data_IF_192687469326
#
_entry.id   IF_192687469326
#
_cell.length_a   1.000
_cell.length_b   1.000
_cell.length_c   1.000
_cell.angle_alpha   90.00
_cell.angle_beta   90.00
_cell.angle_gamma   90.00
#
_symmetry.space_group_name_H-M   'P 1'
#
loop_
_entity.id
_entity.type
_entity.pdbx_description
1 polymer ?
#
# COMPACT_ATOMS: atom_id res chain seq x y z
N UNK A 1 23.18 9.11 16.83
CA UNK A 1 22.68 10.78 15.88
C UNK A 1 24.18 11.48 17.12
N UNK A 2 24.17 12.60 16.47
CA UNK A 2 25.14 13.33 16.84
C UNK A 2 24.38 14.72 17.74
N UNK A 3 24.47 14.50 18.95
CA UNK A 3 23.72 15.92 20.37
C UNK A 3 23.68 17.29 19.09
N UNK A 4 22.36 17.67 18.91
CA UNK A 4 21.71 18.68 18.26
C UNK A 4 21.27 19.27 17.16
N UNK A 5 21.72 17.51 16.54
CA UNK A 5 21.08 16.56 15.07
C UNK A 5 20.37 16.03 15.30
N UNK A 6 19.21 16.30 13.88
CA UNK A 6 18.86 14.90 13.27
C UNK A 6 19.17 14.59 12.14
N UNK A 7 19.34 13.46 11.91
CA UNK A 7 19.48 11.83 11.53
C UNK A 7 18.57 11.07 10.40
N UNK A 8 18.06 10.94 9.04
CA UNK A 8 17.80 10.23 8.47
C UNK A 8 18.51 9.79 7.29
N UNK A 9 18.22 8.72 6.63
CA UNK A 9 18.36 7.64 5.49
C UNK A 9 17.68 8.40 4.60
N UNK A 10 18.81 8.75 3.08
CA UNK A 10 18.22 8.59 1.88
C UNK A 10 18.73 7.77 0.53
N UNK A 11 17.90 7.60 -0.04
CA UNK A 11 18.56 6.37 -1.06
C UNK A 11 19.12 7.28 -2.21
N UNK A 12 20.10 7.10 -3.13
CA UNK A 12 20.76 7.91 -3.92
C UNK A 12 20.76 6.98 -4.88
N UNK A 13 20.74 7.73 -6.48
CA UNK A 13 21.02 6.63 -7.62
C UNK A 13 21.60 5.61 -7.41
N UNK A 14 21.47 4.35 -8.13
CA UNK A 14 23.04 3.42 -8.19
C UNK A 14 22.58 2.69 -7.11
N UNK A 15 21.54 3.05 -5.93
CA UNK A 15 21.47 2.30 -4.42
C UNK A 15 22.31 2.58 -3.24
N UNK A 16 22.97 3.77 -3.46
CA UNK A 16 23.53 4.43 -2.49
C UNK A 16 23.38 5.15 -1.24
N UNK A 17 23.31 4.28 -0.04
CA UNK A 17 22.34 4.97 1.12
C UNK A 17 23.60 6.24 1.51
N UNK A 18 23.09 7.12 1.98
CA UNK A 18 23.21 8.79 2.33
C UNK A 18 22.29 9.29 3.81
N UNK A 19 23.09 9.55 4.69
CA UNK A 19 22.63 9.79 6.11
C UNK A 19 22.66 11.42 5.87
N UNK A 20 21.30 12.07 5.63
CA UNK A 20 21.17 13.60 6.10
C UNK A 20 21.24 13.97 7.37
N UNK A 21 21.86 15.20 7.87
CA UNK A 21 21.99 15.91 9.18
C UNK A 21 21.35 17.09 9.41
N UNK A 22 20.80 17.72 9.59
CA UNK A 22 20.10 18.95 10.14
C UNK A 22 20.64 19.57 11.26
N UNK A 23 20.77 20.39 11.61
CA UNK A 23 20.29 21.21 12.83
C UNK A 23 18.75 21.03 13.97
N UNK A 24 18.66 20.33 14.57
CA UNK A 24 17.34 20.43 15.42
C UNK A 24 16.66 22.54 15.42
N UNK A 25 17.28 22.87 15.90
CA UNK A 25 17.48 24.27 16.10
C UNK A 25 17.29 25.35 14.32
N UNK A 26 17.40 24.65 13.55
CA UNK A 26 17.27 25.57 11.57
C UNK A 26 15.53 25.85 11.64
N UNK A 27 15.54 26.96 11.91
CA UNK A 27 14.04 27.41 11.87
C UNK A 27 13.73 27.23 10.22
N UNK A 28 14.12 26.59 9.25
CA UNK A 28 13.24 26.23 8.39
C UNK A 28 13.01 24.70 8.16
N UNK A 29 13.93 24.09 9.62
CA UNK A 29 13.20 22.34 9.43
C UNK A 29 12.01 22.25 10.30
N UNK A 30 11.31 21.30 9.99
CA UNK A 30 10.11 21.10 10.45
C UNK A 30 10.12 19.59 10.62
N UNK A 31 10.16 18.98 11.87
CA UNK A 31 9.68 17.85 12.82
C UNK A 31 9.00 17.90 13.21
N UNK A 32 7.48 17.95 12.78
CA UNK A 32 5.58 17.83 13.60
C UNK A 32 5.65 16.53 13.52
N UNK A 33 6.08 15.85 12.09
CA UNK A 33 5.65 14.65 11.71
C UNK A 33 6.73 13.89 11.79
N UNK A 34 6.82 12.32 12.93
CA UNK A 34 7.73 11.57 13.02
C UNK A 34 7.71 10.55 11.77
N UNK A 35 7.18 10.97 10.75
CA UNK A 35 7.41 9.73 9.21
C UNK A 35 8.29 10.83 8.44
N UNK A 36 7.60 12.45 8.68
CA UNK A 36 8.58 13.18 7.42
C UNK A 36 9.52 13.99 8.43
N UNK A 37 10.40 14.33 7.44
CA UNK A 37 10.86 16.11 7.96
C UNK A 37 10.99 16.49 6.61
N UNK A 38 10.65 18.44 6.46
CA UNK A 38 10.38 19.01 5.73
C UNK A 38 11.30 19.85 6.21
N UNK A 39 12.34 20.36 4.68
CA UNK A 39 13.53 21.33 5.26
C UNK A 39 13.27 22.27 3.71
N UNK A 40 13.15 23.58 3.84
CA UNK A 40 13.14 24.55 2.77
C UNK A 40 12.23 24.26 1.80
N UNK A 41 10.91 23.58 1.72
CA UNK A 41 10.13 23.21 0.49
C UNK A 41 10.42 22.22 0.14
N UNK A 42 11.39 21.05 0.44
CA UNK A 42 11.73 19.92 0.14
C UNK A 42 11.18 18.55 1.76
N UNK A 43 10.43 17.86 1.21
CA UNK A 43 10.10 16.81 2.29
C UNK A 43 10.85 15.61 1.80
N UNK A 44 11.26 14.98 3.06
CA UNK A 44 11.84 13.49 2.97
C UNK A 44 11.32 12.77 3.91
N UNK A 45 11.81 11.89 4.05
CA UNK A 45 10.95 10.63 4.76
C UNK A 45 12.17 10.28 5.86
N UNK A 46 11.56 10.17 7.13
CA UNK A 46 12.69 9.30 8.07
C UNK A 46 13.21 8.10 8.05
N UNK A 47 12.42 7.24 7.02
CA UNK A 47 12.66 5.54 7.26
C UNK A 47 13.01 5.42 5.68
N UNK A 48 13.52 4.33 5.57
CA UNK A 48 13.73 3.87 3.76
C UNK A 48 12.79 2.38 4.45
N UNK A 49 11.64 2.11 3.36
CA UNK A 49 10.56 1.09 3.80
C UNK A 49 11.59 -0.18 2.75
N UNK A 50 11.17 -1.35 3.39
CA UNK A 50 11.88 -2.62 2.13
C UNK A 50 10.44 -3.27 2.46
N UNK A 51 10.51 -4.48 1.41
CA UNK A 51 9.41 -5.75 1.74
C UNK A 51 10.33 -6.86 2.68
N UNK A 52 9.89 -7.88 3.04
CA UNK A 52 10.29 -8.88 3.67
C UNK A 52 9.58 -10.18 3.67
N UNK A 53 10.46 -11.11 3.16
CA UNK A 53 9.40 -12.28 3.03
C UNK A 53 9.83 -13.16 4.28
N UNK A 54 8.61 -13.17 4.78
CA UNK A 54 8.20 -14.65 5.89
C UNK A 54 7.59 -15.89 5.07
N UNK A 55 7.84 -16.67 6.28
CA UNK A 55 7.25 -17.99 6.45
C UNK A 55 6.62 -18.63 7.62
N UNK A 56 5.27 -19.07 7.36
CA UNK A 56 4.99 -19.55 8.20
C UNK A 56 4.22 -21.32 8.06
N UNK A 57 4.15 -22.40 8.77
CA UNK A 57 3.53 -23.28 8.22
C UNK A 57 2.01 -23.86 9.07
N UNK A 58 1.77 -22.69 9.69
CA UNK A 58 0.14 -22.94 10.79
C UNK A 58 -0.23 -21.64 10.57
N UNK A 59 0.02 -20.49 9.92
CA UNK A 59 -0.42 -19.06 9.66
C UNK A 59 -0.25 -18.36 10.50
N UNK A 60 0.44 -18.69 11.82
CA UNK A 60 0.37 -17.89 13.04
C UNK A 60 1.93 -17.61 13.37
N UNK A 61 2.78 -18.64 13.52
CA UNK A 61 3.93 -18.56 13.68
C UNK A 61 5.33 -18.10 12.37
N UNK A 62 5.25 -16.88 12.53
CA UNK A 62 6.19 -16.73 11.11
C UNK A 62 7.54 -16.72 11.55
N UNK A 63 8.55 -17.50 10.43
CA UNK A 63 10.08 -17.41 10.29
C UNK A 63 10.92 -16.68 8.60
N UNK A 64 11.82 -16.25 9.24
CA UNK A 64 12.47 -15.87 7.93
C UNK A 64 13.13 -17.13 7.66
N UNK A 65 13.18 -17.30 5.68
CA UNK A 65 13.82 -18.67 5.16
C UNK A 65 15.02 -18.16 5.65
N UNK A 66 16.04 -19.41 5.42
CA UNK A 66 17.62 -19.17 5.24
C UNK A 66 18.04 -19.49 4.34
N UNK A 67 17.15 -20.14 3.40
CA UNK A 67 17.49 -20.21 1.82
C UNK A 67 17.45 -19.97 0.93
N UNK A 68 16.94 -18.80 1.11
CA UNK A 68 16.39 -17.80 -0.11
C UNK A 68 16.98 -16.51 0.50
N UNK A 69 16.94 -15.26 -0.55
CA UNK A 69 16.64 -13.83 -0.16
C UNK A 69 14.99 -13.48 0.55
N UNK A 70 15.33 -13.01 1.58
CA UNK A 70 14.33 -12.51 2.29
C UNK A 70 14.00 -11.01 2.33
N UNK A 71 14.73 -9.89 1.84
CA UNK A 71 14.64 -8.82 1.74
C UNK A 71 14.52 -8.08 0.51
N UNK A 72 13.41 -7.05 -0.37
CA UNK A 72 13.41 -6.92 -1.33
C UNK A 72 13.34 -5.25 -0.80
N UNK A 73 14.40 -4.87 -1.18
CA UNK A 73 14.58 -3.10 -1.43
C UNK A 73 14.29 -2.00 -2.99
N UNK A 74 14.31 -1.38 -2.44
CA UNK A 74 13.92 -0.44 -3.57
C UNK A 74 14.86 -0.10 -4.10
N UNK A 75 14.76 0.14 -5.75
CA UNK A 75 15.92 0.24 -6.47
C UNK A 75 15.35 1.56 -7.63
N UNK A 76 16.53 2.25 -8.23
CA UNK A 76 16.05 3.40 -9.21
C UNK A 76 15.61 4.77 -8.16
N UNK A 77 15.12 5.39 -9.05
CA UNK A 77 15.37 6.85 -8.89
C UNK A 77 13.54 6.87 -8.51
N UNK A 78 12.22 5.78 -8.79
CA UNK A 78 11.05 6.13 -8.42
C UNK A 78 10.90 5.41 -7.17
N UNK A 79 12.09 4.92 -6.32
CA UNK A 79 11.90 4.04 -4.86
C UNK A 79 13.21 4.54 -4.02
N UNK A 80 13.55 5.63 -4.32
CA UNK A 80 14.50 6.33 -2.96
C UNK A 80 14.01 6.59 -1.66
N UNK A 81 13.09 6.45 -1.38
CA UNK A 81 12.31 5.99 -0.24
C UNK A 81 11.85 4.98 0.31
N UNK A 82 11.91 3.60 -0.92
CA UNK A 82 12.00 2.17 -0.71
C UNK A 82 10.26 1.82 -1.07
N UNK A 83 10.07 0.74 -0.92
CA UNK A 83 8.80 0.30 -1.10
C UNK A 83 8.43 -0.47 0.27
N UNK A 84 6.74 -0.26 -0.42
CA UNK A 84 6.22 -0.65 1.27
C UNK A 84 4.54 -1.11 0.73
N UNK A 85 3.99 -1.79 1.54
CA UNK A 85 2.35 -2.17 1.39
C UNK A 85 2.48 -3.30 0.20
N UNK A 86 2.85 -4.09 0.34
CA UNK A 86 2.84 -5.38 -0.44
C UNK A 86 1.84 -6.34 -0.71
N UNK A 87 1.19 -6.13 -2.00
CA UNK A 87 0.16 -7.30 -2.11
C UNK A 87 0.06 -8.02 -3.03
N UNK A 88 -0.27 -9.65 -2.45
CA UNK A 88 0.44 -10.75 -3.47
C UNK A 88 -1.03 -10.98 -4.37
N UNK A 89 -0.98 -11.59 -5.29
CA UNK A 89 -2.08 -12.17 -6.25
C UNK A 89 -1.61 -12.94 -7.02
N UNK A 90 -2.19 -14.71 -7.17
CA UNK A 90 -1.87 -15.28 -7.67
C UNK A 90 -2.46 -15.21 -9.14
N UNK A 91 -2.15 -14.74 -10.50
CA UNK A 91 -2.41 -15.24 -11.58
C UNK A 91 -1.71 -15.58 -13.12
N UNK A 92 -2.41 -16.58 -13.68
CA UNK A 92 -1.93 -17.15 -14.65
C UNK A 92 -0.78 -18.12 -13.66
N UNK A 93 -0.62 -18.72 -12.53
CA UNK A 93 0.48 -19.90 -12.40
C UNK A 93 1.36 -18.99 -12.02
N UNK A 94 1.48 -17.50 -11.53
CA UNK A 94 2.55 -16.58 -11.18
C UNK A 94 2.43 -16.04 -9.96
N UNK A 95 3.34 -15.41 -9.70
CA UNK A 95 2.97 -14.75 -8.25
C UNK A 95 3.20 -12.74 -8.55
N UNK A 96 2.31 -12.29 -8.36
CA UNK A 96 2.10 -11.16 -8.79
C UNK A 96 2.08 -10.04 -7.67
N UNK A 97 3.14 -9.27 -7.45
CA UNK A 97 3.09 -8.54 -6.21
C UNK A 97 3.13 -7.19 -6.51
N UNK A 98 1.92 -6.27 -6.69
CA UNK A 98 1.86 -4.89 -6.32
C UNK A 98 2.20 -4.09 -4.86
N UNK A 99 3.05 -2.91 -4.94
CA UNK A 99 3.13 -2.31 -4.00
C UNK A 99 3.70 -1.22 -4.36
N UNK A 100 3.74 -0.09 -3.30
CA UNK A 100 3.95 1.21 -3.55
C UNK A 100 5.15 1.83 -3.22
N UNK A 101 5.09 2.29 -4.56
CA UNK A 101 7.29 2.52 -4.80
C UNK A 101 7.19 4.19 -4.22
N UNK A 102 8.25 4.94 -2.91
CA UNK A 102 8.11 6.01 -2.42
C UNK A 102 9.02 6.87 -3.14
N UNK A 103 9.13 8.15 -3.60
CA UNK A 103 10.34 8.52 -3.95
C UNK A 103 10.19 10.31 -3.85
N UNK A 104 11.14 11.58 -4.04
CA UNK A 104 10.80 12.68 -4.47
C UNK A 104 9.86 13.03 -5.05
N UNK A 105 9.79 12.19 -6.67
CA UNK A 105 8.74 11.92 -7.78
C UNK A 105 7.40 12.06 -7.48
N UNK A 106 6.98 11.05 -5.40
CA UNK A 106 5.97 11.08 -5.42
C UNK A 106 5.37 9.54 -5.12
N UNK A 107 4.55 9.10 -4.79
CA UNK A 107 3.97 8.15 -4.30
C UNK A 107 2.76 7.31 -5.31
N UNK A 108 3.77 6.23 -6.32
CA UNK A 108 3.26 5.46 -7.07
C UNK A 108 2.83 3.76 -6.77
N UNK A 109 2.47 2.97 -7.71
CA UNK A 109 2.35 1.44 -7.68
C UNK A 109 4.08 0.93 -8.58
N UNK A 110 4.39 0.27 -8.13
CA UNK A 110 5.25 -0.70 -8.54
C UNK A 110 4.37 -2.26 -8.76
N UNK A 111 5.23 -2.67 -9.65
CA UNK A 111 4.67 -4.18 -9.89
C UNK A 111 6.13 -5.23 -10.13
N UNK A 112 6.02 -5.95 -9.47
CA UNK A 112 7.22 -7.11 -9.45
C UNK A 112 6.27 -8.55 -9.82
N UNK A 113 6.93 -9.56 -10.31
CA UNK A 113 6.57 -11.05 -10.53
C UNK A 113 7.51 -12.19 -9.96
N UNK A 114 6.89 -13.06 -9.50
CA UNK A 114 7.75 -14.23 -9.35
C UNK A 114 7.34 -15.57 -9.66
N UNK A 115 7.74 -16.71 -9.52
CA UNK A 115 7.28 -18.21 -9.50
C UNK A 115 7.77 -19.12 -8.19
N UNK A 116 8.90 -18.63 -7.79
CA UNK A 116 9.76 -19.36 -7.10
C UNK A 116 10.16 -18.48 -5.95
N UNK A 117 9.90 -17.45 -5.67
CA UNK A 117 10.22 -16.25 -3.99
C UNK A 117 11.22 -16.35 -4.14
N UNK A 118 12.52 -16.43 -5.06
CA UNK A 118 13.80 -16.44 -5.19
C UNK A 118 14.11 -15.22 -6.46
N UNK A 119 13.62 -15.31 -7.64
CA UNK A 119 13.77 -14.65 -8.82
C UNK A 119 12.71 -13.89 -8.71
N UNK A 120 12.99 -12.67 -8.96
CA UNK A 120 11.73 -11.31 -8.96
C UNK A 120 12.37 -10.97 -10.53
N UNK A 121 11.35 -10.69 -11.19
CA UNK A 121 11.12 -9.79 -12.66
C UNK A 121 10.28 -8.55 -12.20
N UNK A 122 11.28 -7.29 -11.83
CA UNK A 122 10.46 -5.80 -11.96
C UNK A 122 9.86 -5.30 -13.28
N UNK A 123 8.73 -4.98 -13.14
CA UNK A 123 8.33 -4.64 -13.75
C UNK A 123 7.89 -2.54 -14.00
N UNK A 124 8.60 -2.27 -13.24
CA UNK A 124 8.32 -1.01 -12.86
C UNK A 124 7.13 0.01 -12.05
N UNK A 125 6.80 0.65 -12.23
CA UNK A 125 5.76 1.66 -12.27
C UNK A 125 4.62 1.48 -13.08
N UNK A 126 3.34 0.87 -12.78
CA UNK A 126 2.17 0.70 -13.52
C UNK A 126 0.96 1.57 -13.46
N UNK A 127 1.53 2.08 -12.30
CA UNK A 127 0.49 3.55 -11.70
C UNK A 127 1.08 4.24 -11.58
N UNK A 128 0.99 5.73 -11.75
CA UNK A 128 1.39 7.16 -11.81
C UNK A 128 0.95 7.61 -10.52
N UNK A 129 1.99 8.42 -9.92
CA UNK A 129 1.73 9.39 -8.81
C UNK A 129 0.38 10.34 -9.23
N UNK A 130 -0.04 10.67 -7.58
CA UNK A 130 -0.10 9.47 -6.21
C UNK A 130 -0.96 8.84 -6.56
N UNK A 131 -0.56 7.52 -6.61
CA UNK A 131 -1.33 6.16 -6.09
C UNK A 131 -0.35 5.28 -5.12
N UNK A 132 -1.70 4.38 -4.76
CA UNK A 132 -1.37 3.18 -3.70
C UNK A 132 -2.53 2.36 -3.47
N UNK A 133 -2.88 1.35 -2.61
CA UNK A 133 -3.14 0.13 -2.10
C UNK A 133 -3.76 -0.35 -3.55
N UNK A 134 -2.94 -0.88 -4.22
CA UNK A 134 -3.25 -1.76 -5.61
C UNK A 134 -3.58 -3.07 -5.36
N UNK A 135 -4.64 -3.21 -5.43
CA UNK A 135 -5.19 -5.02 -5.18
C UNK A 135 -6.12 -5.64 -6.62
N UNK A 136 -4.91 -6.65 -6.96
CA UNK A 136 -5.29 -7.21 -8.47
C UNK A 136 -6.36 -8.36 -8.07
N UNK A 137 -7.33 -8.59 -8.57
CA UNK A 137 -8.23 -9.35 -8.53
C UNK A 137 -7.40 -10.52 -9.38
N UNK A 138 -7.70 -12.17 -8.73
CA UNK A 138 -6.94 -12.85 -9.34
C UNK A 138 -7.23 -14.00 -10.73
N UNK A 139 -8.87 -13.29 -11.47
CA UNK A 139 -9.11 -13.64 -12.73
C UNK A 139 -9.23 -12.83 -13.54
N UNK A 140 -9.41 -12.71 -14.70
CA UNK A 140 -9.93 -11.73 -15.62
C UNK A 140 -11.12 -11.75 -15.79
N UNK A 141 -11.62 -10.77 -15.55
CA UNK A 141 -12.98 -10.24 -15.96
C UNK A 141 -13.45 -9.71 -17.06
N UNK A 142 -14.42 -10.22 -18.14
CA UNK A 142 -14.56 -10.03 -19.69
C UNK A 142 -13.44 -9.33 -20.28
N UNK A 143 -12.44 -10.59 -20.03
CA UNK A 143 -10.77 -10.77 -20.60
C UNK A 143 -10.01 -10.19 -20.55
N UNK A 144 -10.43 -9.19 -19.19
CA UNK A 144 -9.10 -8.22 -18.88
C UNK A 144 -8.85 -8.38 -17.81
N UNK A 145 -7.51 -7.78 -17.10
CA UNK A 145 -7.41 -7.83 -15.98
C UNK A 145 -8.15 -6.80 -15.05
N UNK A 146 -7.78 -6.72 -14.11
CA UNK A 146 -8.58 -5.73 -13.34
C UNK A 146 -8.12 -5.19 -11.58
N UNK A 147 -8.21 -4.01 -11.18
CA UNK A 147 -7.29 -3.74 -10.20
C UNK A 147 -8.14 -2.42 -9.22
N UNK A 148 -8.42 -2.41 -8.14
CA UNK A 148 -8.42 -1.97 -7.23
C UNK A 148 -7.38 -0.97 -6.75
N UNK A 149 -7.60 0.50 -6.87
CA UNK A 149 -6.23 1.31 -6.62
C UNK A 149 -6.95 2.50 -5.89
N UNK A 150 -5.68 3.34 -5.44
CA UNK A 150 -6.15 4.84 -4.89
C UNK A 150 -5.55 5.86 -4.58
N UNK A 151 -6.12 6.66 -5.58
CA UNK A 151 -5.58 8.16 -6.36
C UNK A 151 -5.34 8.88 -4.71
N UNK A 152 -3.98 9.06 -4.19
CA UNK A 152 -3.73 9.78 -3.05
C UNK A 152 -3.93 11.59 -2.83
N UNK A 153 -4.15 12.14 -3.51
CA UNK A 153 -4.49 13.43 -3.87
C UNK A 153 -5.35 14.27 -2.42
N UNK A 154 -5.20 15.51 -2.40
CA UNK A 154 -5.56 15.97 -0.89
C UNK A 154 -6.46 17.44 -1.27
N UNK A 155 -6.07 17.87 -2.62
CA UNK A 155 -6.49 19.63 -2.57
C UNK A 155 -7.85 19.26 -3.32
N UNK A 156 -8.48 18.39 -4.34
CA UNK A 156 -9.41 17.66 -4.84
C UNK A 156 -10.28 16.29 -4.82
N UNK A 157 -11.32 16.14 -4.62
CA UNK A 157 -11.85 14.70 -4.48
C UNK A 157 -11.76 14.14 -3.16
N UNK A 158 -10.75 12.87 -2.88
CA UNK A 158 -10.33 11.87 -1.81
C UNK A 158 -9.74 10.58 -1.67
N UNK A 159 -10.05 10.04 -1.04
CA UNK A 159 -8.71 9.15 -0.77
C UNK A 159 -9.94 7.79 -0.53
N UNK A 160 -10.21 7.27 -2.15
CA UNK A 160 -11.58 6.78 -2.08
C UNK A 160 -10.63 5.95 -3.21
N UNK A 161 -11.47 4.36 -2.90
CA UNK A 161 -11.41 3.41 -3.87
C UNK A 161 -12.03 3.28 -5.56
N UNK A 162 -10.87 3.27 -6.15
CA UNK A 162 -10.72 2.83 -7.74
C UNK A 162 -10.40 1.96 -8.10
N UNK A 163 -11.41 1.58 -9.70
CA UNK A 163 -10.98 0.71 -9.86
C UNK A 163 -10.55 0.60 -11.63
N UNK A 164 -9.75 0.20 -12.02
CA UNK A 164 -9.38 0.26 -13.02
C UNK A 164 -8.80 -1.41 -14.45
N UNK A 165 -8.98 -1.07 -15.51
CA UNK A 165 -8.77 -2.47 -16.17
C UNK A 165 -7.74 -2.68 -17.41
N UNK A 166 -6.86 -3.87 -17.56
CA UNK A 166 -5.64 -3.90 -18.27
C UNK A 166 -5.83 -4.94 -19.12
N UNK A 167 -5.00 -4.70 -19.88
CA UNK A 167 -5.03 -5.98 -21.32
C UNK A 167 -3.68 -7.22 -20.75
N UNK A 168 -2.90 -6.73 -20.14
CA UNK A 168 -1.69 -6.88 -20.01
C UNK A 168 -0.99 -6.89 -18.56
N UNK A 169 -1.31 -6.18 -17.59
CA UNK A 169 -1.20 -5.91 -16.35
C UNK A 169 -0.51 -4.82 -16.10
N UNK A 170 0.54 -4.14 -17.20
CA UNK A 170 1.05 -3.28 -17.23
C UNK A 170 0.69 -1.63 -17.78
N UNK A 171 -0.31 -1.61 -18.76
CA UNK A 171 -1.25 -0.68 -19.23
C UNK A 171 -2.34 -0.22 -18.33
N UNK A 172 -2.97 0.42 -17.51
CA UNK A 172 -4.12 0.78 -16.86
C UNK A 172 -5.16 1.98 -17.34
N UNK A 173 -6.53 1.48 -17.32
CA UNK A 173 -7.02 2.77 -18.20
C UNK A 173 -8.89 2.28 -17.27
N UNK A 174 -9.71 2.87 -17.71
CA UNK A 174 -11.21 2.34 -17.77
C UNK A 174 -11.57 2.73 -15.96
N UNK A 175 -10.87 4.05 -15.90
CA UNK A 175 -10.87 4.38 -14.23
C UNK A 175 -12.21 4.50 -13.87
N UNK A 176 -12.43 3.93 -12.88
CA UNK A 176 -14.14 4.61 -12.00
C UNK A 176 -14.15 4.38 -10.92
N UNK A 177 -14.04 6.05 -9.75
CA UNK A 177 -13.92 5.64 -8.88
C UNK A 177 -15.86 4.77 -8.32
N UNK A 178 -15.44 3.74 -7.32
CA UNK A 178 -16.74 2.80 -6.79
C UNK A 178 -16.80 2.95 -5.21
N UNK A 179 -15.93 3.33 -4.37
CA UNK A 179 -16.50 3.48 -3.31
C UNK A 179 -15.27 5.00 -2.35
N UNK A 180 -16.25 5.57 -1.75
CA UNK A 180 -15.83 6.82 -1.23
C UNK A 180 -16.28 7.04 0.16
N UNK A 181 -15.58 8.13 1.30
CA UNK A 181 -15.95 7.99 2.30
C UNK A 181 -16.82 8.49 2.71
N UNK A 182 -17.89 8.13 3.92
CA UNK A 182 -19.14 8.59 4.48
C UNK A 182 -18.76 9.21 5.36
N UNK A 183 -19.19 10.40 5.21
CA UNK A 183 -19.24 11.54 6.67
C UNK A 183 -19.92 10.91 7.83
N UNK A 184 -19.37 11.11 8.98
CA UNK A 184 -19.82 10.95 9.87
C UNK A 184 -19.53 9.39 10.67
N UNK A 185 -18.93 8.99 9.79
CA UNK A 185 -18.34 7.19 9.71
C UNK A 185 -17.46 7.16 9.94
N UNK A 186 -16.73 5.33 10.66
CA UNK A 186 -15.40 5.48 10.75
C UNK A 186 -14.67 5.45 10.02
N UNK A 187 -15.03 5.35 8.70
CA UNK A 187 -14.55 5.94 7.41
C UNK A 187 -14.58 7.12 6.34
N UNK A 188 -14.58 8.34 7.52
CA UNK A 188 -14.67 9.29 6.78
C UNK A 188 -13.67 10.21 5.98
N UNK A 189 -12.23 10.04 6.71
CA UNK A 189 -11.41 10.40 5.66
C UNK A 189 -10.67 9.94 4.68
N UNK A 190 -10.72 8.28 5.02
CA UNK A 190 -9.97 7.29 3.70
C UNK A 190 -10.80 6.22 3.56
N UNK A 191 -10.78 5.58 2.36
CA UNK A 191 -10.93 4.38 2.01
C UNK A 191 -9.91 3.56 1.42
N UNK A 192 -9.38 2.66 1.14
CA UNK A 192 -8.48 1.85 0.09
C UNK A 192 -8.54 0.31 0.49
N UNK A 193 -8.13 -0.09 -0.57
CA UNK A 193 -8.05 -1.65 -0.97
C UNK A 193 -7.31 -2.40 0.45
N UNK A 194 -7.64 -3.97 0.52
CA UNK A 194 -6.57 -4.94 1.43
C UNK A 194 -5.87 -5.35 0.34
N UNK A 195 -6.08 -6.76 0.40
CA UNK A 195 -5.75 -7.79 -0.52
C UNK A 195 -6.50 -8.00 -1.61
N UNK A 196 -5.45 -9.33 -2.32
CA UNK A 196 -6.87 -9.65 -3.63
C UNK A 196 -8.14 -9.87 -3.39
N UNK A 197 -8.83 -9.33 -4.41
CA UNK A 197 -10.72 -9.96 -3.89
C UNK A 197 -10.67 -11.10 -3.88
N UNK A 198 -11.52 -11.50 -3.05
CA UNK A 198 -11.81 -13.03 -2.77
C UNK A 198 -13.11 -12.83 -3.92
N UNK A 199 -13.21 -14.00 -5.14
CA UNK A 199 -14.29 -14.83 -5.15
C UNK A 199 -15.19 -15.32 -4.88
N UNK A 200 -16.33 -15.04 -4.67
CA UNK A 200 -17.21 -15.82 -4.08
C UNK A 200 -18.76 -16.06 -4.77
N UNK A 201 -19.59 -17.02 -5.20
CA UNK A 201 -20.87 -17.20 -5.66
C UNK A 201 -21.73 -15.66 -5.69
N UNK A 202 -21.48 -15.18 -4.63
CA UNK A 202 -22.33 -13.96 -4.63
C UNK A 202 -21.72 -12.49 -5.18
N UNK A 203 -20.33 -12.90 -5.49
CA UNK A 203 -19.74 -11.60 -5.72
C UNK A 203 -18.47 -11.72 -5.19
N UNK A 204 -16.92 -10.34 -5.99
CA UNK A 204 -16.10 -10.36 -5.72
C UNK A 204 -16.25 -9.87 -4.22
N UNK A 205 -15.58 -10.28 -2.88
CA UNK A 205 -15.89 -10.20 -1.68
C UNK A 205 -14.43 -9.31 -1.30
N UNK A 206 -14.40 -7.59 -0.97
CA UNK A 206 -13.17 -6.82 -0.84
C UNK A 206 -13.09 -6.65 0.66
N UNK A 207 -11.92 -7.02 1.40
CA UNK A 207 -11.90 -6.51 2.72
C UNK A 207 -10.85 -5.25 2.41
N UNK A 208 -11.35 -4.31 2.99
CA UNK A 208 -11.02 -2.69 2.56
C UNK A 208 -10.76 -2.18 4.23
N UNK A 209 -9.57 -0.97 4.10
CA UNK A 209 -9.61 -0.70 5.06
C UNK A 209 -10.11 1.24 5.26
N UNK A 210 -10.44 1.66 6.04
CA UNK A 210 -11.29 2.88 6.11
C UNK A 210 -10.39 3.12 7.72
N UNK A 211 -10.25 4.83 7.52
CA UNK A 211 -9.83 5.88 8.45
C UNK A 211 -10.74 6.69 8.82
N UNK A 212 -10.96 7.28 10.00
CA UNK A 212 -11.76 8.43 10.85
C UNK A 212 -10.81 9.15 10.35
N UNK A 213 -11.58 10.53 11.21
CA UNK A 213 -10.39 11.90 11.43
C UNK A 213 -9.64 11.83 12.60
N UNK A 214 -10.10 11.08 13.48
CA UNK A 214 -8.70 10.82 14.27
C UNK A 214 -7.85 10.04 14.09
N UNK A 215 -7.59 9.34 12.67
CA UNK A 215 -7.34 8.02 12.02
C UNK A 215 -6.86 6.94 12.92
N UNK A 216 -7.85 6.52 13.20
CA UNK A 216 -7.92 5.21 13.59
C UNK A 216 -8.39 4.18 12.26
N UNK A 217 -7.58 3.47 12.05
CA UNK A 217 -7.90 2.52 10.99
C UNK A 217 -8.56 1.42 11.48
N UNK A 218 -9.91 1.03 10.76
CA UNK A 218 -10.36 -0.33 11.08
C UNK A 218 -10.88 -0.86 9.69
N UNK A 219 -10.70 -2.32 9.84
CA UNK A 219 -11.19 -3.20 8.59
C UNK A 219 -12.66 -3.43 8.15
N UNK A 220 -13.30 -3.16 7.20
CA UNK A 220 -14.97 -3.23 6.33
C UNK A 220 -15.02 -3.97 5.23
N UNK A 221 -16.01 -4.84 4.94
CA UNK A 221 -16.18 -5.46 3.85
C UNK A 221 -17.06 -4.91 2.65
N UNK A 222 -16.68 -5.02 1.37
CA UNK A 222 -17.43 -4.70 0.34
C UNK A 222 -17.63 -5.70 -0.83
N UNK A 223 -18.85 -5.94 -1.45
CA UNK A 223 -19.18 -7.01 -2.32
C UNK A 223 -19.46 -6.07 -3.93
N UNK A 224 -18.57 -6.82 -4.47
CA UNK A 224 -18.62 -6.01 -5.78
C UNK A 224 -19.77 -7.26 -6.62
N UNK A 225 -20.49 -6.73 -8.29
CA UNK A 225 -20.93 -7.70 -8.68
C UNK A 225 -19.91 -8.56 -9.37
N UNK A 226 -19.81 -9.94 -9.95
CA UNK A 226 -18.92 -10.70 -10.55
C UNK A 226 -18.79 -10.46 -11.78
N UNK A 227 -19.44 -9.94 -12.45
CA UNK A 227 -19.35 -9.74 -14.25
C UNK A 227 -19.19 -7.92 -14.62
N UNK A 228 -18.90 -7.22 -13.74
CA UNK A 228 -19.19 -5.72 -13.32
C UNK A 228 -18.44 -5.09 -12.22
N UNK A 229 -17.37 -5.03 -11.94
CA UNK A 229 -16.95 -5.17 -10.57
C UNK A 229 -17.29 -4.01 -10.20
N UNK A 230 -17.52 -2.72 -11.32
CA UNK A 230 -17.53 -1.76 -10.96
C UNK A 230 -18.99 -1.21 -9.92
N UNK A 231 -19.80 -2.07 -9.90
CA UNK A 231 -21.16 -2.23 -8.85
C UNK A 231 -21.03 -2.81 -7.93
N UNK A 232 -20.83 -1.90 -6.64
CA UNK A 232 -21.38 -2.15 -5.37
C UNK A 232 -22.83 -2.91 -4.87
N UNK A 233 -22.59 -4.25 -5.01
CA UNK A 233 -23.81 -4.65 -4.34
C UNK A 233 -23.82 -4.69 -2.65
N UNK A 234 -22.94 -4.58 -1.80
CA UNK A 234 -23.23 -4.53 -0.75
C UNK A 234 -22.07 -3.77 -0.12
N UNK A 235 -22.39 -3.13 1.34
CA UNK A 235 -21.07 -2.79 2.22
C UNK A 235 -21.44 -2.75 3.65
N UNK A 236 -20.57 -3.17 4.15
CA UNK A 236 -20.73 -3.18 5.81
C UNK A 236 -20.51 -1.34 6.39
N UNK A 237 -21.67 -1.62 6.85
CA UNK A 237 -22.08 -0.59 7.93
C UNK A 237 -21.06 -0.68 9.16
N UNK A 238 -20.80 -1.09 9.82
CA UNK A 238 -19.93 -0.59 10.56
C UNK A 238 -18.58 -1.14 10.49
N UNK A 239 -17.49 -1.48 11.07
CA UNK A 239 -16.47 -2.13 10.96
C UNK A 239 -16.34 -3.80 11.21
N UNK A 240 -15.51 -4.44 10.62
CA UNK A 240 -14.88 -5.85 10.75
C UNK A 240 -14.84 -6.35 12.03
N UNK A 241 -13.14 -5.32 11.43
CA UNK A 241 -12.20 -5.49 12.53
C UNK A 241 -11.66 -4.32 13.22
N UNK A 242 -11.77 -4.29 14.31
CA UNK A 242 -11.08 -2.32 15.02
C UNK A 242 -9.52 -2.86 15.97
N UNK A 243 -9.21 -2.02 16.06
CA UNK A 243 -8.05 -2.36 16.96
C UNK A 243 -8.40 -2.50 18.13
N UNK A 244 -7.99 -3.16 18.84
CA UNK A 244 -7.79 -3.51 20.08
C UNK A 244 -6.92 -3.90 20.76
N UNK A 245 -5.83 -4.78 20.38
CA UNK A 245 -4.66 -5.76 21.10
C UNK A 245 -3.34 -4.39 21.16
N UNK A 246 -2.76 -4.39 22.28
CA UNK A 246 -1.76 -3.14 22.46
C UNK A 246 -0.70 -2.58 22.04
N UNK A 247 -0.82 -3.75 21.00
CA UNK A 247 0.84 -3.21 19.44
C UNK A 247 -0.36 -2.63 18.66
N UNK A 248 -1.56 -3.03 18.14
CA UNK A 248 -2.71 -2.33 17.22
C UNK A 248 -2.87 -0.49 18.39
N UNK A 249 -3.11 -0.53 19.13
CA UNK A 249 -3.58 0.94 20.11
C UNK A 249 -2.01 2.12 19.88
N UNK A 250 -1.15 1.14 20.11
CA UNK A 250 0.18 1.98 20.39
C UNK A 250 1.29 1.49 19.46
N UNK A 251 2.44 2.47 19.40
CA UNK A 251 3.26 2.32 18.14
C UNK A 251 3.90 3.40 18.00
N UNK A 252 4.69 3.21 16.78
CA UNK A 252 5.00 4.60 15.66
C UNK A 252 3.94 5.29 14.89
N UNK A 253 2.72 4.30 14.41
CA UNK A 253 1.49 4.69 14.12
C UNK A 253 0.48 4.34 14.97
N UNK A 254 -0.05 4.65 15.75
CA UNK A 254 -0.98 3.62 16.91
C UNK A 254 -2.67 4.18 16.37
N UNK A 255 -3.65 3.03 16.47
CA UNK A 255 -5.08 2.94 16.19
C UNK A 255 -5.02 2.43 15.31
N UNK A 256 -4.23 1.16 15.02
CA UNK A 256 -4.00 0.83 13.54
C UNK A 256 -4.60 -0.63 13.38
N UNK A 257 -5.90 -1.11 12.67
CA UNK A 257 -5.71 -2.76 11.86
C UNK A 257 -5.96 -2.64 10.53
N UNK A 258 -4.78 -3.19 10.00
CA UNK A 258 -4.38 -2.85 8.36
C UNK A 258 -3.94 -4.71 7.37
N UNK A 259 -4.45 -4.36 6.64
CA UNK A 259 -4.47 -6.03 5.43
C UNK A 259 -4.24 -5.85 4.63
N UNK A 260 -2.65 -5.92 4.48
CA UNK A 260 -2.22 -6.36 2.76
C UNK A 260 -2.68 -7.93 2.11
N UNK A 261 -2.72 -9.26 2.87
CA UNK A 261 -3.13 -10.49 2.40
C UNK A 261 -4.01 -11.12 3.25
N UNK A 262 -4.15 -12.02 2.65
CA UNK A 262 -5.07 -13.06 3.51
C UNK A 262 -4.99 -14.63 3.28
N UNK A 263 -5.61 -15.56 3.45
CA UNK A 263 -5.32 -16.80 3.37
C UNK A 263 -6.80 -17.48 3.39
N UNK A 264 -7.59 -17.94 2.72
CA UNK A 264 -8.64 -18.96 2.03
C UNK A 264 -8.87 -19.89 2.19
#
# INVERSE_FOLDING_TARGET
QKPGMVSFPVLREGGHMEILEFAKDDPDLDLSDARMVSYKKQTYLTTISHLRLMCSDDGVHFYEPDHIPTKLYGQGNLETYGIEDGRVSLIDGEYILTYTQVSESGVGVGMMRTRDWRHFTREGMIISPHNKDCALFEEKIGGKYVCLHRPSGIALGGNFIWIATSPDLLHWGGHHCILRTREGSWDSARVGAGAAPIKTKEGWLEIYHGADEHHRYSLGAVLLDLDDPTRVLARSREPIMEPSAAYELTGFFGNVVFTNGHLV
#
